data_IF_089105806814
#
_entry.id   IF_089105806814
#
_cell.length_a   1.000
_cell.length_b   1.000
_cell.length_c   1.000
_cell.angle_alpha   90.00
_cell.angle_beta   90.00
_cell.angle_gamma   90.00
#
_symmetry.space_group_name_H-M   'P 1'
#
loop_
_entity.id
_entity.type
_entity.pdbx_description
1 polymer ?
#
# COMPACT_ATOMS: atom_id res chain seq x y z
N UNK A 1 -21.19 -11.63 42.32
CA UNK A 1 -20.41 -12.01 40.95
C UNK A 1 -20.32 -10.49 40.56
N UNK A 2 -19.44 -10.30 40.25
CA UNK A 2 -19.32 -8.68 39.47
C UNK A 2 -18.69 -9.04 38.11
N UNK A 3 -19.85 -8.59 36.81
CA UNK A 3 -19.55 -9.02 35.81
C UNK A 3 -18.44 -7.75 35.41
N UNK A 4 -17.00 -8.05 34.54
CA UNK A 4 -16.52 -6.95 33.93
C UNK A 4 -17.27 -6.62 32.89
N UNK A 5 -17.76 -5.05 33.33
CA UNK A 5 -18.64 -4.13 32.06
C UNK A 5 -17.76 -4.28 31.33
N UNK A 6 -18.55 -4.32 29.62
CA UNK A 6 -17.40 -4.09 28.45
C UNK A 6 -16.66 -2.96 28.39
N UNK A 7 -15.65 -3.19 28.38
CA UNK A 7 -14.42 -1.46 28.16
C UNK A 7 -14.61 -1.29 27.31
N UNK A 8 -15.06 0.06 27.07
CA UNK A 8 -14.96 0.62 25.55
C UNK A 8 -13.42 0.90 25.09
N UNK A 9 -12.46 0.71 24.82
CA UNK A 9 -11.31 1.14 24.81
C UNK A 9 -11.30 2.75 24.17
N UNK A 10 -10.45 3.41 24.54
CA UNK A 10 -10.03 5.14 24.22
C UNK A 10 -11.34 5.62 24.96
N UNK A 11 -11.14 5.62 26.35
CA UNK A 11 -11.86 6.57 26.96
C UNK A 11 -11.47 8.10 26.74
N UNK A 12 -12.03 8.92 26.43
CA UNK A 12 -11.76 10.49 26.36
C UNK A 12 -12.01 10.91 27.62
N UNK A 13 -10.73 11.64 28.08
CA UNK A 13 -11.14 12.73 29.42
C UNK A 13 -11.74 13.46 29.23
N UNK A 14 -12.69 13.85 28.33
CA UNK A 14 -13.65 14.80 27.83
C UNK A 14 -15.02 14.06 28.94
N UNK A 15 -15.76 14.75 29.42
CA UNK A 15 -17.03 14.38 30.01
C UNK A 15 -17.91 14.89 28.58
N UNK A 16 -19.09 13.87 28.00
CA UNK A 16 -19.67 13.83 26.71
C UNK A 16 -18.88 12.98 25.74
N UNK A 17 -18.08 12.81 25.50
CA UNK A 17 -17.54 12.35 24.39
C UNK A 17 -17.19 10.78 23.58
N UNK A 18 -17.82 10.78 22.89
CA UNK A 18 -18.39 9.43 21.93
C UNK A 18 -17.44 9.15 20.82
N UNK A 19 -16.19 9.58 21.30
CA UNK A 19 -14.95 9.58 20.04
C UNK A 19 -14.68 7.80 19.77
N UNK A 20 -14.78 7.68 18.88
CA UNK A 20 -14.29 6.06 18.30
C UNK A 20 -12.68 6.01 18.25
N UNK A 21 -11.92 6.74 18.49
CA UNK A 21 -10.34 6.71 18.62
C UNK A 21 -9.56 8.04 17.80
N UNK A 22 -8.80 7.94 17.90
CA UNK A 22 -7.53 8.82 17.42
C UNK A 22 -7.46 8.55 15.90
N UNK A 23 -7.78 9.80 14.96
CA UNK A 23 -7.60 9.68 13.65
C UNK A 23 -6.13 10.07 13.33
N UNK A 24 -5.56 10.76 14.42
CA UNK A 24 -3.76 11.48 13.70
C UNK A 24 -2.85 11.01 15.26
N UNK A 25 -1.80 10.44 15.31
CA UNK A 25 -0.90 10.62 16.28
C UNK A 25 -1.41 11.71 17.24
N UNK A 26 -1.51 12.71 17.17
CA UNK A 26 -1.51 13.48 18.23
C UNK A 26 -2.85 14.36 18.60
N UNK A 27 -3.55 14.26 17.90
CA UNK A 27 -5.42 14.21 18.06
C UNK A 27 -6.46 13.30 17.83
N UNK A 28 -7.07 13.41 18.31
CA UNK A 28 -8.62 12.70 18.26
C UNK A 28 -9.69 13.95 18.08
N UNK A 29 -10.73 13.28 17.43
CA UNK A 29 -12.00 13.40 17.19
C UNK A 29 -12.58 14.65 18.10
N UNK A 30 -12.25 14.36 19.47
CA UNK A 30 -12.89 15.12 20.36
C UNK A 30 -11.89 16.71 20.64
N UNK A 31 -10.67 16.70 19.46
CA UNK A 31 -9.47 18.18 19.83
C UNK A 31 -8.66 17.70 20.87
N UNK A 32 -8.91 17.06 21.64
CA UNK A 32 -8.00 16.83 22.57
C UNK A 32 -6.48 15.78 22.38
N UNK A 33 -5.33 16.29 22.98
CA UNK A 33 -4.26 15.74 22.51
C UNK A 33 -3.88 14.30 23.18
N UNK A 34 -3.00 13.16 22.25
CA UNK A 34 -2.68 12.07 23.21
C UNK A 34 -2.64 11.75 24.69
N UNK A 35 -1.97 12.81 25.20
CA UNK A 35 -1.34 12.65 26.54
C UNK A 35 -2.71 12.56 27.26
N UNK A 36 -3.56 13.28 27.28
CA UNK A 36 -4.92 13.18 27.83
C UNK A 36 -5.73 12.40 27.65
N UNK A 37 -5.27 11.31 26.71
CA UNK A 37 -6.20 10.01 26.99
C UNK A 37 -5.79 8.57 27.73
N UNK A 38 -6.34 7.84 27.83
CA UNK A 38 -5.63 6.75 28.71
C UNK A 38 -5.47 5.51 27.49
N UNK A 39 -4.32 5.17 26.95
CA UNK A 39 -4.85 4.36 26.26
C UNK A 39 -4.47 2.88 26.68
N UNK A 40 -5.33 2.07 26.45
CA UNK A 40 -5.33 0.68 27.23
C UNK A 40 -4.99 0.06 26.20
N UNK A 41 -3.68 -0.88 26.87
CA UNK A 41 -3.34 -1.77 25.58
C UNK A 41 -3.67 -3.23 25.80
N UNK A 42 -4.54 -3.46 24.91
CA UNK A 42 -5.41 -4.90 24.56
C UNK A 42 -4.24 -5.78 23.75
N UNK A 43 -4.07 -7.33 24.75
CA UNK A 43 -3.83 -8.42 24.34
C UNK A 43 -4.64 -8.56 22.91
N UNK A 44 -4.24 -9.92 22.19
CA UNK A 44 -4.43 -10.16 21.32
C UNK A 44 -5.54 -10.89 21.44
N UNK A 45 -5.56 -11.65 22.41
CA UNK A 45 -7.20 -12.34 22.83
C UNK A 45 -8.02 -11.62 23.23
N UNK A 46 -7.61 -9.88 23.82
CA UNK A 46 -8.96 -9.81 24.10
C UNK A 46 -9.70 -9.03 23.03
N UNK A 47 -8.48 -8.43 21.98
CA UNK A 47 -9.49 -7.80 20.61
C UNK A 47 -9.73 -9.10 19.97
N UNK A 48 -9.61 -10.26 19.93
CA UNK A 48 -10.74 -11.52 19.84
C UNK A 48 -11.69 -11.92 20.42
N UNK A 49 -11.88 -11.50 21.55
CA UNK A 49 -13.33 -11.54 21.97
C UNK A 49 -14.05 -10.27 21.97
N UNK A 50 -13.69 -9.20 21.03
CA UNK A 50 -14.24 -8.06 20.91
C UNK A 50 -14.90 -8.25 19.61
N UNK A 51 -13.91 -9.48 18.42
CA UNK A 51 -14.79 -9.46 17.44
C UNK A 51 -13.96 -8.58 16.66
N UNK A 52 -13.08 -7.99 16.71
CA UNK A 52 -12.14 -6.81 15.51
C UNK A 52 -10.90 -7.98 15.19
N UNK A 53 -10.70 -8.04 13.79
CA UNK A 53 -9.74 -8.42 13.40
C UNK A 53 -8.41 -8.48 13.83
N UNK A 54 -7.28 -9.33 13.91
CA UNK A 54 -5.71 -9.48 14.61
C UNK A 54 -5.32 -10.31 13.19
N UNK A 55 -4.15 -9.59 13.31
CA UNK A 55 -3.69 -9.34 12.04
C UNK A 55 -2.43 -11.18 12.31
N UNK A 56 -2.04 -11.92 11.38
CA UNK A 56 -1.28 -12.77 11.52
C UNK A 56 0.11 -12.12 12.52
N UNK A 57 0.07 -12.97 13.56
CA UNK A 57 1.60 -12.99 14.15
C UNK A 57 2.79 -12.91 13.09
N UNK A 58 3.76 -12.05 12.50
CA UNK A 58 5.06 -12.21 11.98
C UNK A 58 5.99 -12.70 13.00
N UNK A 59 6.43 -14.14 12.02
CA UNK A 59 7.34 -14.64 12.40
C UNK A 59 8.54 -14.24 12.82
N UNK A 60 9.03 -12.81 12.16
CA UNK A 60 10.17 -12.25 12.63
C UNK A 60 9.23 -10.24 13.33
N UNK A 61 9.81 -10.30 14.26
CA UNK A 61 9.60 -9.16 15.20
C UNK A 61 10.83 -8.17 15.04
N UNK A 62 10.95 -7.81 13.77
CA UNK A 62 11.97 -7.30 13.67
C UNK A 62 12.11 -6.15 12.61
N UNK A 63 12.28 -4.42 13.19
CA UNK A 63 11.99 -3.58 12.75
C UNK A 63 11.55 -3.19 11.36
N UNK A 64 10.46 -2.45 11.81
CA UNK A 64 9.48 -1.79 11.10
C UNK A 64 10.12 -0.51 9.89
N UNK A 65 9.72 -0.62 8.47
CA UNK A 65 10.53 -0.28 7.42
C UNK A 65 11.03 1.64 7.70
N UNK A 66 11.72 1.98 8.21
CA UNK A 66 12.43 3.07 7.96
C UNK A 66 13.31 3.91 6.81
N UNK A 67 12.87 3.32 5.63
CA UNK A 67 13.14 3.72 4.08
C UNK A 67 12.58 4.87 3.69
N UNK A 68 12.20 5.75 4.11
CA UNK A 68 11.46 7.03 3.96
C UNK A 68 11.27 7.89 5.03
N UNK A 69 10.96 9.51 4.72
CA UNK A 69 10.23 10.41 6.09
C UNK A 69 9.12 10.29 6.18
N UNK A 70 8.31 9.17 5.08
CA UNK A 70 7.16 8.74 5.49
C UNK A 70 6.84 7.70 6.22
N UNK A 71 8.41 6.65 6.78
CA UNK A 71 8.20 6.25 7.17
C UNK A 71 7.97 6.72 8.95
N UNK A 72 7.97 7.65 9.60
CA UNK A 72 8.05 8.33 10.49
C UNK A 72 6.67 8.56 11.22
N UNK A 73 5.95 8.51 9.81
CA UNK A 73 4.42 8.86 10.42
C UNK A 73 3.91 7.57 10.72
N UNK A 74 3.06 7.48 11.86
CA UNK A 74 2.39 7.00 12.62
C UNK A 74 1.65 5.23 11.27
N UNK A 75 1.57 4.40 11.59
CA UNK A 75 1.27 3.19 10.79
C UNK A 75 0.00 3.44 10.36
N UNK A 76 -0.73 3.71 11.72
CA UNK A 76 -2.10 4.02 12.01
C UNK A 76 -2.82 5.33 10.44
N UNK A 77 -1.91 5.97 10.57
CA UNK A 77 -2.24 7.43 9.67
C UNK A 77 -1.87 6.90 7.73
N UNK A 78 -1.01 5.60 7.75
CA UNK A 78 -0.88 5.14 6.71
C UNK A 78 -1.77 3.45 5.98
N UNK A 79 -2.66 3.28 7.49
CA UNK A 79 -3.97 2.64 7.20
C UNK A 79 -5.28 2.88 7.02
N UNK A 80 -5.81 3.21 5.69
CA UNK A 80 -7.10 2.67 5.59
C UNK A 80 -8.02 2.39 7.07
N UNK A 81 -9.56 2.57 7.08
CA UNK A 81 -9.81 2.56 7.94
C UNK A 81 -10.20 0.66 8.74
N UNK A 82 -9.47 -0.12 7.54
CA UNK A 82 -9.20 -1.63 7.98
C UNK A 82 -8.03 -1.99 8.00
N UNK A 83 -6.78 -1.31 8.07
CA UNK A 83 -5.95 -1.46 8.83
C UNK A 83 -4.34 -2.39 7.70
N UNK A 84 -5.01 -2.57 6.41
CA UNK A 84 -4.51 -3.84 5.09
C UNK A 84 -3.58 -2.95 4.87
N UNK A 85 -3.61 -1.47 4.24
CA UNK A 85 -3.41 -0.91 2.92
C UNK A 85 -4.96 -2.27 1.98
N UNK A 86 -4.93 -1.28 0.89
CA UNK A 86 -5.75 -2.13 -0.36
C UNK A 86 -5.22 -3.46 -0.79
N UNK A 87 -5.86 -4.76 -0.21
CA UNK A 87 -5.19 -5.66 -0.48
C UNK A 87 -5.24 -5.90 -2.12
N UNK A 88 -4.41 -5.87 -2.95
CA UNK A 88 -4.25 -6.31 -4.28
C UNK A 88 -4.90 -7.09 -4.32
N UNK A 89 -5.89 -7.65 -5.71
CA UNK A 89 -6.43 -8.88 -5.95
C UNK A 89 -4.94 -9.47 -6.37
N UNK A 90 -5.46 -11.13 -6.83
CA UNK A 90 -4.21 -11.83 -7.21
C UNK A 90 -4.48 -11.45 -9.04
N UNK A 91 -5.08 -10.81 -9.47
CA UNK A 91 -5.71 -10.41 -11.14
C UNK A 91 -4.64 -8.90 -10.96
N UNK A 92 -4.52 -8.13 -10.12
CA UNK A 92 -3.94 -6.70 -9.80
C UNK A 92 -2.31 -7.39 -9.49
N UNK A 93 -1.82 -8.10 -8.82
CA UNK A 93 -0.60 -8.62 -8.31
C UNK A 93 0.07 -9.47 -9.91
N UNK A 94 -0.27 -9.85 -10.40
CA UNK A 94 -0.11 -11.01 -12.03
C UNK A 94 -0.37 -10.10 -13.09
N UNK A 95 -0.25 -8.34 -13.13
CA UNK A 95 -0.40 -7.59 -13.85
C UNK A 95 0.95 -7.59 -14.51
N UNK A 96 1.07 -7.32 -15.86
CA UNK A 96 2.55 -6.97 -16.10
C UNK A 96 3.13 -5.70 -16.33
N UNK A 97 3.96 -4.94 -16.17
CA UNK A 97 4.95 -3.93 -15.64
C UNK A 97 4.77 -2.71 -17.20
N UNK A 98 3.82 -1.60 -16.65
CA UNK A 98 3.53 -0.89 -17.54
C UNK A 98 4.50 0.70 -17.73
N UNK A 99 4.36 1.02 -18.13
CA UNK A 99 4.77 2.56 -18.63
C UNK A 99 4.55 3.80 -17.46
N UNK A 100 3.21 3.40 -17.05
CA UNK A 100 2.39 3.95 -15.87
C UNK A 100 2.87 4.01 -14.67
N UNK A 101 3.39 2.31 -14.45
CA UNK A 101 3.60 1.75 -12.96
C UNK A 101 4.91 2.78 -12.36
N UNK A 102 4.99 2.35 -11.24
CA UNK A 102 5.90 2.91 -10.33
C UNK A 102 7.31 2.53 -10.98
N UNK A 103 8.56 3.96 -10.95
CA UNK A 103 9.78 3.78 -11.61
C UNK A 103 10.33 2.49 -10.92
N UNK A 104 10.31 2.32 -9.65
CA UNK A 104 10.99 1.18 -9.00
C UNK A 104 10.18 -0.16 -9.99
N UNK A 105 8.95 -0.63 -10.36
CA UNK A 105 8.59 -1.66 -10.86
C UNK A 105 9.33 -1.50 -13.25
N UNK A 106 9.09 -0.48 -13.60
CA UNK A 106 9.73 -0.48 -14.28
C UNK A 106 10.87 -0.27 -14.53
N UNK A 107 11.79 -0.38 -13.61
CA UNK A 107 13.36 -0.44 -13.52
C UNK A 107 13.72 -2.33 -13.56
N UNK A 108 12.89 -2.65 -13.07
CA UNK A 108 12.68 -4.26 -12.68
C UNK A 108 12.14 -4.86 -14.57
N UNK A 109 11.66 -4.31 -15.41
CA UNK A 109 11.09 -4.79 -16.59
C UNK A 109 11.80 -6.00 -17.22
N UNK A 110 13.19 -5.10 -17.46
CA UNK A 110 14.17 -6.51 -17.84
C UNK A 110 14.37 -7.63 -17.16
N UNK A 111 14.93 -7.11 -15.73
CA UNK A 111 14.66 -8.58 -14.78
C UNK A 111 13.76 -9.20 -15.08
N UNK A 112 12.71 -9.09 -14.90
CA UNK A 112 11.54 -10.43 -15.12
C UNK A 112 11.38 -10.58 -16.39
N UNK A 113 11.44 -10.24 -17.82
CA UNK A 113 11.47 -11.03 -18.93
C UNK A 113 12.47 -11.92 -18.56
N UNK A 114 14.18 -11.93 -18.45
CA UNK A 114 15.02 -12.34 -18.29
C UNK A 114 14.89 -13.79 -17.35
N UNK A 115 14.00 -13.52 -16.30
CA UNK A 115 13.54 -14.46 -15.34
C UNK A 115 12.64 -15.52 -16.23
N UNK A 116 11.80 -15.14 -16.96
CA UNK A 116 10.61 -15.50 -17.73
C UNK A 116 11.52 -16.25 -18.71
N UNK A 117 12.19 -15.56 -19.80
CA UNK A 117 13.18 -16.39 -20.54
C UNK A 117 13.90 -17.95 -20.08
N UNK A 118 14.45 -17.55 -18.76
CA UNK A 118 15.44 -18.64 -17.81
C UNK A 118 14.41 -19.80 -17.39
N UNK A 119 13.52 -19.52 -17.04
CA UNK A 119 12.21 -20.58 -16.49
C UNK A 119 11.25 -20.98 -18.13
N UNK A 120 11.54 -20.84 -19.09
CA UNK A 120 11.22 -21.36 -20.32
C UNK A 120 9.76 -20.86 -20.63
N UNK A 121 9.22 -19.67 -19.50
CA UNK A 121 7.71 -19.37 -20.05
C UNK A 121 7.65 -18.30 -20.83
N UNK A 122 7.59 -18.97 -21.80
CA UNK A 122 7.00 -17.81 -23.34
C UNK A 122 5.83 -16.61 -23.07
N UNK A 123 5.06 -17.24 -22.84
CA UNK A 123 3.83 -16.46 -22.60
C UNK A 123 4.07 -15.51 -21.61
N UNK A 124 4.88 -15.50 -20.25
CA UNK A 124 5.36 -14.48 -19.52
C UNK A 124 5.68 -13.56 -20.45
N UNK A 125 7.24 -14.45 -20.85
CA UNK A 125 8.44 -13.15 -21.75
C UNK A 125 8.03 -12.17 -22.93
N UNK A 126 6.73 -13.05 -23.56
CA UNK A 126 5.39 -11.65 -24.33
C UNK A 126 5.03 -11.06 -24.03
N UNK A 127 4.82 -10.87 -22.45
CA UNK A 127 3.78 -10.10 -21.49
C UNK A 127 4.82 -9.04 -21.28
N UNK A 128 5.88 -8.91 -20.61
CA UNK A 128 6.67 -8.14 -20.53
C UNK A 128 7.32 -7.59 -21.57
N UNK A 129 7.90 -8.67 -22.61
CA UNK A 129 8.27 -7.71 -23.84
C UNK A 129 8.56 -6.24 -24.37
N UNK A 130 6.67 -5.65 -24.18
CA UNK A 130 6.07 -5.11 -25.24
C UNK A 130 7.53 -3.88 -23.75
N UNK A 131 6.94 -3.57 -22.60
CA UNK A 131 7.69 -2.36 -21.46
C UNK A 131 9.30 -2.57 -21.71
N UNK A 132 9.97 -3.97 -21.76
CA UNK A 132 11.29 -3.76 -22.12
C UNK A 132 12.17 -3.07 -23.55
N UNK A 133 11.06 -3.44 -24.48
CA UNK A 133 11.51 -2.97 -25.97
C UNK A 133 10.92 -1.40 -25.93
N UNK A 134 10.01 -0.83 -25.50
CA UNK A 134 9.94 0.66 -25.22
C UNK A 134 10.61 1.19 -24.52
N UNK A 135 11.68 0.62 -23.45
CA UNK A 135 12.70 1.60 -22.93
C UNK A 135 13.62 1.98 -23.49
N UNK A 136 14.42 0.68 -24.17
CA UNK A 136 15.32 0.61 -25.12
C UNK A 136 15.21 1.65 -26.19
N UNK A 137 16.27 2.36 -26.34
CA UNK A 137 16.49 3.15 -27.44
C UNK A 137 16.53 2.79 -28.86
N UNK A 138 15.77 3.06 -29.64
CA UNK A 138 15.99 2.14 -31.28
C UNK A 138 16.75 2.49 -31.96
N UNK A 139 17.17 1.62 -33.24
CA UNK A 139 18.05 2.54 -33.67
C UNK A 139 18.12 3.54 -34.28
N UNK A 140 18.97 4.53 -34.57
CA UNK A 140 18.54 5.85 -35.42
C UNK A 140 17.48 7.31 -34.90
N UNK A 141 16.97 6.58 -33.71
CA UNK A 141 16.13 7.72 -32.91
C UNK A 141 16.65 8.62 -32.23
N UNK A 142 16.31 9.78 -32.42
CA UNK A 142 16.99 11.19 -31.62
C UNK A 142 16.56 11.17 -30.63
N UNK A 143 17.20 12.09 -29.43
CA UNK A 143 16.88 11.87 -28.35
C UNK A 143 15.11 12.60 -27.58
N UNK A 144 15.10 13.80 -28.49
CA UNK A 144 13.59 13.81 -28.30
C UNK A 144 12.82 12.87 -28.91
N UNK A 145 12.94 12.15 -29.76
CA UNK A 145 12.12 11.25 -30.66
C UNK A 145 11.38 9.90 -29.62
N UNK A 146 12.48 9.76 -28.21
CA UNK A 146 12.44 8.69 -27.46
C UNK A 146 11.56 8.92 -26.29
N UNK A 147 11.75 10.46 -25.87
CA UNK A 147 10.85 11.38 -24.68
C UNK A 147 9.26 11.02 -25.43
N UNK A 148 9.28 11.97 -26.71
CA UNK A 148 8.44 11.81 -26.93
C UNK A 148 7.28 10.49 -26.98
N UNK A 149 7.77 9.64 -28.03
CA UNK A 149 7.42 8.26 -27.76
C UNK A 149 6.76 7.67 -26.43
N UNK A 150 8.14 7.78 -25.24
CA UNK A 150 7.68 7.61 -24.06
C UNK A 150 6.75 7.91 -23.37
N UNK A 151 6.29 9.25 -23.53
CA UNK A 151 5.35 10.45 -23.04
C UNK A 151 4.15 9.87 -23.69
N UNK A 152 3.88 9.65 -24.68
CA UNK A 152 2.94 9.15 -25.80
C UNK A 152 2.42 7.94 -25.56
N UNK A 153 3.40 6.68 -25.37
CA UNK A 153 2.78 5.16 -24.55
C UNK A 153 1.90 5.67 -22.81
N UNK A 154 2.62 6.86 -22.34
CA UNK A 154 1.95 7.07 -20.90
C UNK A 154 0.72 7.28 -21.03
N UNK A 155 0.55 8.52 -21.75
CA UNK A 155 -0.86 9.06 -21.96
C UNK A 155 -1.71 8.08 -22.61
N UNK A 156 -1.36 7.17 -23.35
CA UNK A 156 -2.60 6.65 -24.00
C UNK A 156 -2.89 4.99 -22.85
N UNK A 157 -1.97 4.65 -22.19
CA UNK A 157 -2.03 3.91 -20.97
C UNK A 157 -3.02 4.29 -20.24
N UNK A 158 -2.58 5.83 -19.57
CA UNK A 158 -3.56 6.60 -18.88
C UNK A 158 -4.99 6.93 -19.01
N UNK A 159 -5.05 7.06 -20.67
CA UNK A 159 -6.66 7.61 -20.81
C UNK A 159 -7.06 5.97 -21.04
N UNK A 160 -6.85 4.54 -21.06
CA UNK A 160 -7.34 3.50 -21.81
C UNK A 160 -7.82 3.39 -19.81
N UNK A 161 -6.83 3.45 -18.81
CA UNK A 161 -7.09 2.71 -17.29
C UNK A 161 -7.80 3.78 -16.88
N UNK A 162 -8.33 5.11 -17.16
CA UNK A 162 -9.52 6.26 -17.01
C UNK A 162 -10.57 5.55 -17.19
N UNK A 163 -10.54 4.81 -18.38
CA UNK A 163 -12.09 4.48 -19.26
C UNK A 163 -12.25 3.10 -18.46
N UNK A 164 -11.47 2.39 -18.42
CA UNK A 164 -12.09 1.21 -17.63
C UNK A 164 -12.64 1.41 -16.09
N UNK A 165 -12.42 2.29 -15.62
CA UNK A 165 -12.31 2.87 -13.85
C UNK A 165 -13.58 3.20 -13.66
N UNK A 166 -14.42 3.56 -14.62
CA UNK A 166 -16.09 4.60 -15.18
C UNK A 166 -17.01 3.48 -15.06
#
# INVERSE_FOLDING_TARGET
MFLPTPVTPYFCSKSDCSCNGFRTSMRCDCGIELHKHEMIMETAEERHNRGKPIGQTSPYQAMGGLTGFSSLAPGITRMDTSGAGKLLSEEEMNKSITSVDNPFLRSHAQGVFNYELTVNDTNGAERERHEVESQMRRPGESELDYYERRYQERVSLSASYVEIRV
#
